data_IF_246488570170
#
_entry.id   IF_246488570170
#
_cell.length_a   1.000
_cell.length_b   1.000
_cell.length_c   1.000
_cell.angle_alpha   90.00
_cell.angle_beta   90.00
_cell.angle_gamma   90.00
#
_symmetry.space_group_name_H-M   'P 1'
#
loop_
_entity.id
_entity.type
_entity.pdbx_description
1 polymer ?
#
# COMPACT_ATOMS: atom_id res chain seq x y z
N UNK A 1 25.73 26.72 -34.47
CA UNK A 1 26.62 26.60 -34.00
C UNK A 1 26.38 25.59 -32.42
N UNK A 2 27.50 24.98 -31.67
CA UNK A 2 27.49 23.98 -30.92
C UNK A 2 27.06 24.95 -29.46
N UNK A 3 26.73 24.74 -28.30
CA UNK A 3 26.87 25.07 -27.29
C UNK A 3 28.08 25.10 -26.44
N UNK A 4 28.42 25.63 -26.27
CA UNK A 4 29.94 25.07 -25.23
C UNK A 4 29.82 24.37 -23.78
N UNK A 5 28.65 24.66 -23.54
CA UNK A 5 28.17 24.74 -21.94
C UNK A 5 27.39 23.25 -22.13
N UNK A 6 26.26 23.16 -22.82
CA UNK A 6 25.67 21.63 -23.00
C UNK A 6 25.81 21.15 -24.10
N UNK A 7 26.90 21.62 -25.11
CA UNK A 7 26.86 20.88 -26.37
C UNK A 7 25.57 20.52 -27.49
N UNK A 8 24.79 21.52 -27.25
CA UNK A 8 23.36 21.05 -28.18
C UNK A 8 23.80 22.02 -29.05
N UNK A 9 23.44 21.21 -30.52
CA UNK A 9 24.02 22.19 -31.76
C UNK A 9 22.53 22.86 -32.41
N UNK A 10 22.89 24.07 -32.35
CA UNK A 10 20.86 24.98 -32.52
C UNK A 10 21.48 26.46 -33.62
N UNK A 11 20.76 27.10 -34.29
CA UNK A 11 20.94 27.69 -35.06
C UNK A 11 21.36 29.03 -34.80
N UNK A 12 22.82 29.73 -35.00
CA UNK A 12 22.69 31.01 -34.85
C UNK A 12 22.43 32.14 -34.56
N UNK A 13 20.81 32.41 -35.01
CA UNK A 13 20.09 33.29 -34.83
C UNK A 13 19.59 33.79 -33.24
N UNK A 14 19.24 32.63 -32.93
CA UNK A 14 19.49 33.06 -31.04
C UNK A 14 20.51 33.82 -30.08
N UNK A 15 20.08 34.47 -29.26
CA UNK A 15 20.97 35.05 -28.05
C UNK A 15 20.96 33.95 -27.37
N UNK A 16 20.48 33.39 -26.71
CA UNK A 16 20.83 32.59 -25.83
C UNK A 16 20.91 30.91 -26.48
N UNK A 17 21.07 29.90 -25.81
CA UNK A 17 20.97 28.44 -25.88
C UNK A 17 19.64 28.17 -25.52
N UNK A 18 18.97 27.42 -26.12
CA UNK A 18 17.53 27.18 -26.20
C UNK A 18 17.50 25.47 -24.73
N UNK A 19 18.89 25.03 -24.70
CA UNK A 19 19.17 23.98 -24.18
C UNK A 19 19.14 24.27 -22.31
N UNK A 20 20.38 24.72 -22.33
CA UNK A 20 20.89 25.40 -20.86
C UNK A 20 20.20 26.73 -20.38
N UNK A 21 19.80 27.81 -21.36
CA UNK A 21 19.78 29.63 -21.23
C UNK A 21 20.97 30.66 -21.23
N UNK A 22 22.20 29.71 -21.41
CA UNK A 22 23.65 30.52 -21.32
C UNK A 22 23.18 31.65 -22.79
N UNK A 23 23.51 32.64 -22.47
CA UNK A 23 23.92 33.42 -23.54
C UNK A 23 25.27 32.79 -24.47
N UNK A 24 25.19 33.03 -25.50
CA UNK A 24 26.05 33.04 -26.98
C UNK A 24 27.26 33.83 -26.57
N UNK A 25 27.31 35.12 -25.83
CA UNK A 25 28.58 35.70 -25.70
C UNK A 25 28.77 36.00 -23.78
N UNK A 26 29.59 35.63 -23.76
CA UNK A 26 30.41 35.23 -22.11
C UNK A 26 29.52 36.83 -21.82
N UNK A 27 28.38 36.86 -21.02
CA UNK A 27 27.85 37.97 -20.28
C UNK A 27 29.00 37.65 -18.88
N UNK A 28 29.72 38.79 -18.29
CA UNK A 28 30.20 38.84 -17.16
C UNK A 28 29.31 38.60 -15.97
N UNK A 29 29.54 37.62 -14.95
CA UNK A 29 28.40 37.89 -13.73
C UNK A 29 28.02 38.68 -13.09
N UNK A 30 26.82 39.35 -13.63
CA UNK A 30 26.82 40.80 -12.61
C UNK A 30 26.06 40.44 -11.56
N UNK A 31 26.85 41.01 -10.31
CA UNK A 31 25.93 41.06 -9.33
C UNK A 31 24.68 41.60 -9.27
N UNK A 32 23.75 41.34 -9.10
CA UNK A 32 22.58 41.79 -8.89
C UNK A 32 22.39 43.21 -7.71
N UNK A 33 22.06 44.15 -7.91
CA UNK A 33 21.61 45.44 -7.22
C UNK A 33 20.84 45.17 -6.29
N UNK A 34 21.43 46.15 -5.41
CA UNK A 34 20.52 45.82 -3.79
C UNK A 34 18.70 46.03 -4.25
N UNK A 35 18.45 46.95 -5.16
CA UNK A 35 16.87 46.90 -5.60
C UNK A 35 16.38 46.09 -6.42
N UNK A 36 16.94 44.97 -7.57
CA UNK A 36 16.68 44.00 -7.75
C UNK A 36 16.40 42.77 -6.62
N UNK A 37 17.26 42.88 -5.91
CA UNK A 37 17.25 41.68 -4.69
C UNK A 37 16.21 42.11 -3.57
N UNK A 38 15.93 43.18 -3.73
CA UNK A 38 14.72 43.41 -2.76
C UNK A 38 13.70 43.34 -3.70
N UNK A 39 13.22 43.56 -4.81
CA UNK A 39 12.32 43.67 -5.60
C UNK A 39 12.12 42.10 -5.62
N UNK A 40 12.60 40.78 -5.68
CA UNK A 40 12.82 39.38 -6.15
C UNK A 40 11.49 38.77 -4.83
N UNK A 41 10.12 38.81 -5.66
CA UNK A 41 8.80 37.84 -4.92
C UNK A 41 9.28 36.78 -4.60
N UNK A 42 10.17 36.13 -4.83
CA UNK A 42 10.10 34.93 -4.43
C UNK A 42 9.32 33.50 -4.94
N UNK A 43 9.69 33.34 -6.26
CA UNK A 43 8.38 31.75 -6.62
C UNK A 43 9.14 30.57 -6.05
N UNK A 44 8.05 30.24 -4.86
CA UNK A 44 8.24 29.01 -3.79
C UNK A 44 7.81 27.87 -5.20
N UNK A 45 8.03 26.61 -5.25
CA UNK A 45 7.79 25.90 -6.34
C UNK A 45 7.12 24.64 -5.67
N UNK A 46 5.86 25.51 -6.08
CA UNK A 46 4.25 24.76 -5.78
C UNK A 46 4.48 23.19 -6.25
N UNK A 47 4.69 22.60 -5.03
CA UNK A 47 4.86 21.32 -5.62
C UNK A 47 3.26 20.27 -5.52
N UNK A 48 1.96 20.44 -6.04
CA UNK A 48 0.96 20.55 -5.87
C UNK A 48 -0.06 20.93 -6.66
N UNK A 49 -0.66 20.16 -7.71
CA UNK A 49 -1.40 20.95 -9.06
C UNK A 49 -2.82 21.34 -7.82
N UNK A 50 -2.89 22.41 -8.82
CA UNK A 50 -4.44 23.48 -8.76
C UNK A 50 -5.26 23.13 -7.39
N UNK A 51 -5.15 24.37 -6.78
CA UNK A 51 -6.43 24.88 -6.20
C UNK A 51 -7.46 24.18 -5.31
N UNK A 52 -7.21 23.62 -4.24
CA UNK A 52 -8.24 22.97 -2.97
C UNK A 52 -7.49 22.74 -1.84
N UNK A 53 -6.39 23.29 -1.46
CA UNK A 53 -6.30 23.03 0.01
C UNK A 53 -5.58 24.21 0.54
N UNK A 54 -6.90 25.51 0.72
CA UNK A 54 -6.34 26.74 1.13
C UNK A 54 -6.14 25.98 3.16
N UNK A 55 -5.19 26.18 3.76
CA UNK A 55 -5.00 25.88 4.97
C UNK A 55 -4.44 24.50 5.87
N UNK A 56 -4.17 23.19 5.28
CA UNK A 56 -3.90 22.11 5.69
C UNK A 56 -2.41 21.79 5.04
N UNK A 57 -1.43 23.09 5.71
CA UNK A 57 0.12 22.17 5.65
C UNK A 57 0.46 21.39 7.06
N UNK A 58 -0.07 20.04 6.38
CA UNK A 58 0.71 18.92 7.51
C UNK A 58 2.24 19.29 7.78
N UNK A 59 2.56 19.16 9.00
CA UNK A 59 3.78 19.09 9.08
C UNK A 59 4.05 17.57 9.62
N UNK A 60 4.34 17.00 8.76
CA UNK A 60 4.27 15.23 8.66
C UNK A 60 5.63 14.69 10.01
N UNK A 61 5.04 14.50 11.44
CA UNK A 61 6.42 14.15 12.02
C UNK A 61 6.59 12.90 11.63
N UNK A 62 8.26 12.57 11.80
CA UNK A 62 8.73 11.46 11.50
C UNK A 62 7.80 9.58 12.17
N UNK A 63 7.18 10.08 13.14
CA UNK A 63 6.44 9.23 13.62
C UNK A 63 4.81 8.80 12.92
N UNK A 64 4.68 9.76 12.07
CA UNK A 64 3.14 9.70 11.85
C UNK A 64 3.80 9.11 10.08
N UNK A 65 4.84 9.43 9.52
CA UNK A 65 4.96 9.20 8.46
C UNK A 65 4.97 7.37 8.62
N UNK A 66 5.72 6.66 9.46
CA UNK A 66 6.60 5.37 9.93
C UNK A 66 4.84 4.96 10.39
N UNK A 67 3.74 5.33 10.39
CA UNK A 67 2.64 5.10 10.68
C UNK A 67 1.61 5.06 9.75
N UNK A 68 2.25 5.37 8.51
CA UNK A 68 1.38 5.79 7.85
C UNK A 68 1.92 4.23 6.62
N UNK A 69 3.50 3.99 6.82
CA UNK A 69 4.01 2.95 6.10
C UNK A 69 3.64 1.87 6.66
N UNK A 70 3.23 2.00 7.91
CA UNK A 70 2.82 0.56 8.53
C UNK A 70 1.06 0.43 8.27
N UNK A 71 0.59 1.57 8.09
CA UNK A 71 -0.96 1.71 6.99
C UNK A 71 -1.22 0.84 5.75
N UNK A 72 0.07 1.34 5.10
CA UNK A 72 -0.09 0.89 3.98
C UNK A 72 0.54 -0.34 3.75
N UNK A 73 1.44 -0.66 4.16
CA UNK A 73 2.31 -2.60 4.41
C UNK A 73 1.15 -3.53 4.91
N UNK A 74 0.21 -2.72 5.77
CA UNK A 74 -0.94 -3.43 6.10
C UNK A 74 -2.91 -3.69 5.08
N UNK A 75 -2.95 -2.63 4.28
CA UNK A 75 -3.42 -2.12 3.12
C UNK A 75 -2.89 -3.15 1.87
N UNK A 76 -1.43 -3.51 1.60
CA UNK A 76 -1.09 -4.29 0.50
C UNK A 76 -1.18 -5.64 0.64
N UNK A 77 -1.10 -6.11 2.30
CA UNK A 77 -0.95 -7.61 2.36
C UNK A 77 -2.65 -8.38 2.62
N UNK A 78 -3.52 -7.17 2.64
CA UNK A 78 -5.04 -7.14 2.72
C UNK A 78 -5.19 -7.37 1.47
N UNK A 79 -4.72 -6.22 0.48
CA UNK A 79 -5.17 -6.35 -0.98
C UNK A 79 -4.89 -7.66 -1.67
N UNK A 80 -3.40 -8.17 -1.38
CA UNK A 80 -2.88 -8.62 -2.37
C UNK A 80 -4.02 -10.18 -1.64
N UNK A 81 -4.68 -10.52 -0.40
CA UNK A 81 -5.58 -11.48 -0.04
C UNK A 81 -6.17 -11.14 -1.13
N UNK A 82 -7.35 -10.08 -1.18
CA UNK A 82 -8.64 -9.27 -1.39
C UNK A 82 -8.17 -10.28 -3.34
N UNK A 83 -7.01 -9.78 -3.79
CA UNK A 83 -6.56 -10.40 -4.95
C UNK A 83 -7.05 -12.07 -5.55
N UNK A 84 -6.38 -12.63 -4.49
CA UNK A 84 -6.38 -14.04 -4.16
C UNK A 84 -8.13 -14.21 -4.02
N UNK A 85 -8.81 -13.51 -3.26
CA UNK A 85 -9.91 -13.82 -3.29
C UNK A 85 -10.81 -14.09 -4.38
N UNK A 86 -10.49 -12.99 -5.07
CA UNK A 86 -11.55 -12.66 -6.42
C UNK A 86 -10.75 -13.14 -8.08
N UNK A 87 -9.60 -13.76 -7.78
CA UNK A 87 -9.10 -15.00 -8.80
C UNK A 87 -10.02 -16.04 -8.83
N UNK A 88 -10.20 -16.68 -7.92
CA UNK A 88 -10.75 -17.81 -7.50
C UNK A 88 -12.03 -17.60 -6.40
N UNK A 89 -13.06 -17.29 -6.90
CA UNK A 89 -14.48 -17.50 -6.40
C UNK A 89 -14.98 -18.56 -5.71
N UNK A 90 -14.76 -19.12 -7.02
CA UNK A 90 -15.69 -20.88 -7.24
C UNK A 90 -14.94 -22.01 -5.62
N UNK A 91 -13.34 -21.62 -6.18
CA UNK A 91 -12.33 -22.22 -4.78
C UNK A 91 -12.49 -21.62 -3.70
N UNK A 92 -12.76 -20.48 -3.50
CA UNK A 92 -13.09 -20.07 -2.31
C UNK A 92 -14.97 -20.36 -1.47
N UNK A 93 -15.60 -20.50 -2.11
CA UNK A 93 -16.61 -21.02 -2.09
C UNK A 93 -16.94 -22.41 -1.60
N UNK A 94 -16.11 -23.12 -2.05
CA UNK A 94 -15.70 -24.74 -1.64
C UNK A 94 -14.91 -25.09 -0.85
N UNK A 95 -13.92 -23.96 -0.22
CA UNK A 95 -12.97 -24.08 0.84
C UNK A 95 -13.87 -23.63 2.34
N UNK A 96 -14.81 -22.89 1.97
CA UNK A 96 -15.48 -21.83 2.94
C UNK A 96 -16.87 -22.63 3.66
N UNK A 97 -17.24 -23.41 2.15
CA UNK A 97 -18.11 -24.74 2.79
C UNK A 97 -17.78 -25.68 3.48
N UNK A 98 -16.37 -26.56 2.80
CA UNK A 98 -14.74 -27.05 4.16
C UNK A 98 -15.10 -27.01 4.97
N UNK A 99 -14.40 -25.25 5.28
CA UNK A 99 -14.22 -24.96 6.93
C UNK A 99 -15.76 -24.60 7.44
N UNK A 100 -16.78 -24.65 6.76
CA UNK A 100 -18.03 -24.64 7.96
C UNK A 100 -18.65 -26.21 8.00
N UNK A 101 -18.27 -26.77 7.18
CA UNK A 101 -18.95 -28.20 7.34
C UNK A 101 -17.98 -28.74 8.10
N UNK A 102 -16.42 -29.11 8.52
CA UNK A 102 -15.65 -29.21 9.66
C UNK A 102 -15.36 -28.66 10.79
N UNK A 103 -16.10 -26.88 11.08
CA UNK A 103 -16.63 -26.86 11.63
C UNK A 103 -17.61 -27.08 12.67
N UNK A 104 -18.81 -27.52 12.09
CA UNK A 104 -20.08 -27.80 12.89
C UNK A 104 -20.22 -29.25 12.72
N UNK A 105 -19.64 -30.35 11.45
CA UNK A 105 -19.75 -31.40 11.39
C UNK A 105 -18.91 -32.09 12.78
N UNK A 106 -17.63 -31.87 12.55
CA UNK A 106 -16.65 -33.03 12.92
C UNK A 106 -16.90 -32.72 14.59
N UNK A 107 -17.65 -31.31 14.98
CA UNK A 107 -17.40 -31.47 17.24
C UNK A 107 -18.82 -32.35 17.20
N UNK A 108 -19.88 -32.03 16.28
CA UNK A 108 -21.05 -32.73 16.07
C UNK A 108 -21.16 -34.51 16.05
N UNK A 109 -20.08 -34.99 15.45
CA UNK A 109 -20.01 -36.01 15.31
C UNK A 109 -19.21 -36.88 15.99
N UNK A 110 -18.14 -36.31 16.35
CA UNK A 110 -17.35 -36.47 17.80
C UNK A 110 -17.61 -36.37 19.06
N UNK A 111 -18.79 -35.70 19.30
CA UNK A 111 -20.13 -35.65 20.62
C UNK A 111 -20.80 -36.91 20.36
N UNK A 112 -21.22 -37.29 19.49
CA UNK A 112 -22.28 -38.26 19.14
C UNK A 112 -21.62 -39.85 19.20
N UNK A 113 -20.15 -39.78 18.97
CA UNK A 113 -19.52 -40.95 19.26
C UNK A 113 -19.20 -41.30 20.39
N UNK A 114 -18.83 -39.94 21.14
CA UNK A 114 -18.48 -39.87 22.86
C UNK A 114 -20.02 -40.55 23.28
N UNK A 115 -21.12 -39.92 22.94
CA UNK A 115 -22.80 -39.86 23.73
C UNK A 115 -22.51 -41.92 23.51
N UNK A 116 -22.82 -41.91 22.32
CA UNK A 116 -23.07 -43.62 21.77
C UNK A 116 -21.57 -44.13 22.26
N UNK A 117 -20.80 -44.36 22.42
CA UNK A 117 -19.53 -45.12 22.92
C UNK A 117 -19.84 -45.41 24.64
N UNK A 118 -20.40 -44.39 25.43
CA UNK A 118 -20.78 -44.21 26.52
C UNK A 118 -22.18 -44.88 27.01
N UNK A 119 -23.11 -44.94 25.99
CA UNK A 119 -24.53 -45.60 25.78
C UNK A 119 -23.52 -47.00 25.78
N UNK A 120 -22.61 -47.84 24.67
CA UNK A 120 -22.43 -49.11 24.76
C UNK A 120 -21.96 -49.48 25.42
N UNK A 121 -20.48 -48.98 26.12
CA UNK A 121 -20.37 -49.57 27.77
C UNK A 121 -21.31 -49.93 28.82
N UNK A 122 -21.88 -48.54 28.97
CA UNK A 122 -23.21 -48.79 30.21
C UNK A 122 -24.41 -49.78 29.62
N UNK A 123 -24.66 -50.67 28.11
CA UNK A 123 -25.08 -51.40 28.43
C UNK A 123 -24.26 -53.18 28.29
N UNK A 124 -23.24 -52.61 27.67
CA UNK A 124 -21.89 -53.89 28.04
C UNK A 124 -22.23 -54.13 29.38
N UNK A 125 -21.79 -53.33 30.06
CA UNK A 125 -21.70 -53.42 31.78
C UNK A 125 -23.25 -53.85 32.27
N UNK A 126 -23.73 -53.42 31.62
CA UNK A 126 -25.15 -54.09 32.53
C UNK A 126 -25.61 -55.37 32.09
N UNK A 127 -25.32 -55.41 31.15
CA UNK A 127 -25.36 -56.98 30.16
C UNK A 127 -24.50 -57.73 30.79
N UNK A 128 -23.59 -57.89 30.98
CA UNK A 128 -22.42 -58.41 31.73
C UNK A 128 -22.54 -59.11 33.05
N UNK A 129 -23.16 -58.04 34.16
CA UNK A 129 -23.56 -58.02 35.12
C UNK A 129 -24.69 -58.64 35.36
N UNK A 130 -25.61 -58.17 34.76
CA UNK A 130 -27.26 -58.27 34.89
C UNK A 130 -27.64 -60.01 33.78
N UNK A 131 -26.94 -60.07 32.95
CA UNK A 131 -27.88 -61.64 32.14
C UNK A 131 -26.54 -62.64 32.65
N UNK A 132 -25.53 -62.50 33.02
CA UNK A 132 -24.30 -63.08 33.12
C UNK A 132 -23.76 -63.64 34.36
N UNK A 133 -24.32 -62.51 35.63
CA UNK A 133 -24.19 -63.03 37.30
C UNK A 133 -25.31 -64.02 37.58
#
# INVERSE_FOLDING_TARGET
>A
MICKHCGLEYPDDLEACPGCGTLNEEGEAQVMSEEERDAFDGVTIETGTDEENRGDWKVYDREDIRKEQEKEARKEKWAAVWEIVKLNGRLMLVAALLILGILFLLPTLLGFALVGVGAFLVWTLFRNFFIRG
#
